data_IF_900916877518
#
_entry.id   IF_900916877518
#
_cell.length_a   1.000
_cell.length_b   1.000
_cell.length_c   1.000
_cell.angle_alpha   90.00
_cell.angle_beta   90.00
_cell.angle_gamma   90.00
#
_symmetry.space_group_name_H-M   'P 1'
#
loop_
_entity.id
_entity.type
_entity.pdbx_description
1 polymer ?
#
# COMPACT_ATOMS: atom_id res chain seq x y z
N UNK A 1 69.97 -10.82 5.21
CA UNK A 1 68.83 -10.22 6.35
C UNK A 1 68.76 -9.46 5.96
N UNK A 2 67.49 -8.51 6.00
CA UNK A 2 67.04 -7.01 5.37
C UNK A 2 66.90 -7.10 4.33
N UNK A 3 65.45 -7.11 4.01
CA UNK A 3 64.45 -6.80 2.77
C UNK A 3 65.11 -5.85 2.24
N UNK A 4 64.47 -5.31 0.91
CA UNK A 4 64.16 -4.22 0.08
C UNK A 4 62.81 -4.06 -0.19
N UNK A 5 62.31 -3.01 0.74
CA UNK A 5 60.78 -2.42 0.27
C UNK A 5 60.33 -1.68 -0.91
N UNK A 6 59.39 -2.27 -1.84
CA UNK A 6 58.56 -1.78 -2.98
C UNK A 6 57.70 -1.32 -2.62
N UNK A 7 57.66 -0.24 -3.34
CA UNK A 7 56.62 1.04 -3.03
C UNK A 7 55.60 0.37 -4.28
N UNK A 8 54.45 0.16 -3.77
CA UNK A 8 53.10 0.02 -4.87
C UNK A 8 52.13 1.00 -4.38
N UNK A 9 52.41 2.13 -5.58
CA UNK A 9 51.69 3.07 -5.73
C UNK A 9 49.88 1.82 -6.06
N UNK A 10 49.04 2.15 -4.87
CA UNK A 10 47.36 1.34 -5.35
C UNK A 10 46.96 2.55 -5.83
N UNK A 11 46.52 2.36 -7.00
CA UNK A 11 45.97 3.43 -7.85
C UNK A 11 44.42 3.23 -7.38
N UNK A 12 43.62 3.95 -6.63
CA UNK A 12 42.27 4.29 -6.17
C UNK A 12 41.64 4.70 -7.40
N UNK A 13 40.21 3.66 -7.68
CA UNK A 13 39.69 4.11 -9.21
C UNK A 13 39.06 5.48 -8.37
N UNK A 14 38.96 6.19 -9.34
CA UNK A 14 38.33 7.44 -9.46
C UNK A 14 36.94 7.46 -9.41
N UNK A 15 36.22 7.94 -8.52
CA UNK A 15 34.71 8.05 -8.04
C UNK A 15 33.87 8.66 -9.07
N UNK A 16 34.15 9.14 -10.20
CA UNK A 16 33.74 9.50 -11.41
C UNK A 16 33.23 8.32 -12.23
N UNK A 17 32.25 7.23 -12.28
CA UNK A 17 30.85 6.97 -13.23
C UNK A 17 30.37 6.60 -12.90
N UNK A 18 29.34 6.93 -13.08
CA UNK A 18 27.86 6.72 -13.57
C UNK A 18 26.76 6.13 -12.18
N UNK A 19 26.52 6.84 -11.80
CA UNK A 19 25.26 6.50 -10.26
C UNK A 19 23.99 6.88 -10.97
N UNK A 20 23.84 6.34 -12.60
CA UNK A 20 22.67 6.92 -13.28
C UNK A 20 22.08 5.53 -13.80
N UNK A 21 20.97 4.78 -12.37
CA UNK A 21 20.42 3.64 -12.49
C UNK A 21 19.02 4.45 -12.42
N UNK A 22 18.42 4.84 -13.43
CA UNK A 22 17.23 4.74 -13.80
C UNK A 22 17.09 2.93 -14.49
N UNK A 23 16.58 2.29 -13.23
CA UNK A 23 16.38 0.88 -13.93
C UNK A 23 15.17 1.06 -14.67
N UNK A 24 15.30 1.30 -15.71
CA UNK A 24 14.22 0.96 -16.92
C UNK A 24 13.54 -0.74 -16.29
N UNK A 25 12.78 -0.94 -15.84
CA UNK A 25 12.53 -2.39 -15.65
C UNK A 25 13.20 -2.82 -16.94
N UNK A 26 14.59 -3.83 -16.58
CA UNK A 26 15.48 -3.79 -17.87
C UNK A 26 14.58 -4.82 -18.76
N UNK A 27 14.44 -4.43 -19.92
CA UNK A 27 13.44 -5.85 -20.72
C UNK A 27 13.72 -7.02 -20.53
N UNK A 28 15.04 -7.37 -20.09
CA UNK A 28 15.76 -8.63 -19.49
C UNK A 28 14.89 -9.03 -18.16
N UNK A 29 14.25 -8.04 -17.06
CA UNK A 29 13.52 -8.55 -16.05
C UNK A 29 11.73 -8.65 -16.12
N UNK A 30 11.53 -8.04 -16.96
CA UNK A 30 9.71 -8.27 -17.92
C UNK A 30 10.55 -9.29 -18.43
N UNK A 31 11.19 -9.53 -19.42
CA UNK A 31 11.25 -10.48 -20.32
C UNK A 31 11.93 -12.22 -19.64
N UNK A 32 12.61 -11.97 -18.32
CA UNK A 32 12.70 -13.09 -17.68
C UNK A 32 11.32 -13.50 -16.77
N UNK A 33 10.70 -12.36 -16.38
CA UNK A 33 9.18 -13.08 -16.16
C UNK A 33 8.59 -13.72 -17.15
N UNK A 34 8.49 -12.53 -18.31
CA UNK A 34 8.02 -13.44 -19.49
C UNK A 34 8.28 -14.44 -20.17
N UNK A 35 9.74 -14.39 -20.26
CA UNK A 35 10.53 -16.11 -20.85
C UNK A 35 10.29 -17.07 -19.53
N UNK A 36 10.08 -16.88 -18.65
CA UNK A 36 9.26 -17.83 -17.50
C UNK A 36 7.62 -17.92 -17.49
N UNK A 37 7.27 -17.39 -18.15
CA UNK A 37 5.63 -17.58 -18.79
C UNK A 37 5.43 -17.83 -19.95
N UNK A 38 6.24 -17.71 -20.91
CA UNK A 38 6.25 -18.71 -22.58
C UNK A 38 7.07 -19.75 -22.44
N UNK A 39 8.24 -20.25 -21.51
CA UNK A 39 8.57 -21.34 -21.37
C UNK A 39 7.67 -22.50 -20.34
N UNK A 40 6.34 -22.16 -20.09
CA UNK A 40 5.33 -22.95 -19.56
C UNK A 40 4.43 -22.89 -20.41
N UNK A 41 4.78 -22.77 -21.89
CA UNK A 41 2.96 -22.88 -22.34
C UNK A 41 3.76 -23.74 -23.65
N UNK A 42 4.04 -25.69 -23.54
CA UNK A 42 3.42 -26.51 -24.21
C UNK A 42 3.44 -27.69 -23.46
N UNK A 43 1.71 -27.54 -23.15
CA UNK A 43 1.00 -28.54 -22.97
C UNK A 43 -0.67 -27.77 -22.72
N UNK A 44 -1.25 -27.51 -23.57
CA UNK A 44 -2.68 -27.37 -23.95
C UNK A 44 -3.70 -28.24 -23.82
N UNK A 45 -4.30 -28.64 -22.96
CA UNK A 45 -6.14 -29.24 -22.60
C UNK A 45 -6.40 -28.29 -21.90
N UNK A 46 -7.23 -27.51 -22.10
CA UNK A 46 -8.55 -26.40 -21.79
C UNK A 46 -9.15 -27.16 -21.24
N UNK A 47 -9.56 -26.34 -19.90
CA UNK A 47 -10.91 -26.88 -19.45
C UNK A 47 -11.80 -25.28 -19.49
N UNK A 48 -13.10 -25.42 -19.75
CA UNK A 48 -14.36 -24.47 -19.99
C UNK A 48 -14.72 -24.14 -18.95
N UNK A 49 -14.58 -22.76 -18.39
CA UNK A 49 -14.93 -22.49 -17.34
C UNK A 49 -16.68 -21.71 -17.28
N UNK A 50 -17.21 -22.48 -16.68
CA UNK A 50 -18.51 -22.22 -16.75
C UNK A 50 -18.92 -21.66 -15.34
N UNK A 51 -19.66 -20.40 -15.06
CA UNK A 51 -20.00 -19.18 -14.24
C UNK A 51 -20.37 -19.86 -13.40
N UNK A 52 -19.90 -19.58 -12.17
CA UNK A 52 -20.34 -20.45 -10.91
C UNK A 52 -20.37 -18.95 -9.98
N UNK A 53 -22.01 -18.67 -9.69
CA UNK A 53 -22.27 -17.92 -8.41
C UNK A 53 -22.66 -18.76 -7.47
N UNK A 54 -21.88 -18.97 -6.27
CA UNK A 54 -22.10 -19.60 -5.24
C UNK A 54 -22.46 -18.96 -3.90
N UNK A 55 -23.80 -18.90 -3.64
CA UNK A 55 -24.11 -18.28 -2.43
C UNK A 55 -24.16 -20.22 -2.02
N UNK A 56 -22.86 -19.88 -0.56
CA UNK A 56 -22.29 -21.07 0.14
C UNK A 56 -23.55 -21.75 0.67
N UNK A 57 -24.27 -22.68 0.43
CA UNK A 57 -25.23 -24.05 1.20
C UNK A 57 -24.06 -24.47 2.42
N UNK A 58 -25.45 -24.07 3.42
CA UNK A 58 -24.80 -24.98 4.57
C UNK A 58 -25.12 -26.13 4.90
N UNK A 59 -24.21 -27.08 4.75
CA UNK A 59 -24.45 -28.69 4.98
C UNK A 59 -22.94 -29.34 4.57
N UNK A 60 -22.05 -29.54 5.85
CA UNK A 60 -21.08 -30.51 5.92
C UNK A 60 -20.86 -30.56 7.40
N UNK A 61 -20.49 -31.85 7.65
CA UNK A 61 -20.61 -32.80 9.04
C UNK A 61 -19.94 -32.26 9.85
N UNK A 62 -20.18 -31.18 11.12
CA UNK A 62 -19.51 -30.93 12.17
C UNK A 62 -18.68 -32.19 12.66
N UNK A 63 -17.32 -32.60 12.05
CA UNK A 63 -16.56 -32.80 13.01
C UNK A 63 -16.67 -32.51 14.64
N UNK A 64 -17.31 -33.00 15.45
CA UNK A 64 -17.25 -33.03 16.64
C UNK A 64 -16.06 -32.57 17.11
N UNK A 65 -15.49 -32.11 17.56
CA UNK A 65 -14.19 -31.54 18.58
C UNK A 65 -14.03 -31.82 19.85
N UNK A 66 -13.82 -32.87 20.15
CA UNK A 66 -13.66 -33.24 21.72
C UNK A 66 -13.03 -32.08 22.40
N UNK A 67 -12.86 -31.70 22.89
CA UNK A 67 -12.34 -30.80 24.01
C UNK A 67 -11.61 -31.58 25.23
N UNK A 68 -10.25 -32.64 24.40
CA UNK A 68 -9.75 -32.88 25.11
C UNK A 68 -8.49 -31.50 26.07
N UNK A 69 -7.78 -31.56 26.93
CA UNK A 69 -6.99 -32.03 27.62
C UNK A 69 -5.64 -31.84 27.21
N UNK A 70 -5.30 -30.39 26.73
CA UNK A 70 -4.22 -30.47 26.61
C UNK A 70 -3.56 -29.53 27.69
N UNK A 71 -2.87 -30.48 28.36
CA UNK A 71 -1.96 -30.06 29.88
C UNK A 71 -0.64 -30.86 29.32
N UNK A 72 0.43 -29.93 29.01
CA UNK A 72 1.93 -30.40 28.57
C UNK A 72 2.83 -30.91 27.35
N UNK A 73 2.47 -29.88 26.00
CA UNK A 73 3.77 -29.62 25.49
C UNK A 73 3.53 -28.43 25.00
N UNK A 74 3.90 -27.71 25.09
CA UNK A 74 4.37 -26.28 24.94
C UNK A 74 5.14 -26.85 23.22
N UNK A 75 5.32 -27.46 22.54
CA UNK A 75 5.99 -27.30 21.18
C UNK A 75 6.00 -25.94 21.13
N UNK A 76 7.39 -25.22 20.76
CA UNK A 76 8.13 -24.29 20.28
C UNK A 76 7.56 -23.65 18.76
N UNK A 77 6.32 -23.10 18.97
CA UNK A 77 5.71 -22.90 17.56
C UNK A 77 6.25 -22.19 16.76
N UNK A 78 6.84 -22.37 15.67
CA UNK A 78 7.85 -21.86 14.62
C UNK A 78 7.73 -20.06 15.37
N UNK A 79 8.35 -19.66 15.46
CA UNK A 79 8.26 -17.73 15.61
C UNK A 79 8.46 -17.27 14.43
N UNK A 80 7.17 -16.39 14.60
CA UNK A 80 6.43 -15.38 14.16
C UNK A 80 6.97 -14.38 13.18
N UNK A 81 8.45 -14.56 13.91
CA UNK A 81 9.32 -13.09 13.41
C UNK A 81 9.98 -13.15 11.91
N UNK A 82 9.77 -12.64 10.85
CA UNK A 82 11.09 -13.33 9.89
C UNK A 82 12.36 -13.02 10.32
N UNK A 83 13.20 -13.84 10.01
CA UNK A 83 14.53 -14.25 10.36
C UNK A 83 15.12 -13.52 9.39
N UNK A 84 15.71 -12.15 10.00
CA UNK A 84 16.26 -11.54 8.74
C UNK A 84 17.86 -12.16 8.68
N UNK A 85 17.29 -13.00 7.85
CA UNK A 85 18.97 -14.11 7.15
C UNK A 85 20.20 -13.17 6.15
N UNK A 86 19.71 -11.81 5.26
CA UNK A 86 20.31 -10.99 4.43
C UNK A 86 20.20 -9.11 5.01
N UNK A 87 21.52 -8.05 5.39
CA UNK A 87 21.79 -7.58 5.33
C UNK A 87 20.65 -6.77 3.77
N UNK A 88 20.14 -5.72 3.86
CA UNK A 88 19.01 -4.98 2.99
C UNK A 88 19.87 -4.50 1.69
N UNK A 89 20.17 -5.20 1.07
CA UNK A 89 21.70 -4.59 0.20
C UNK A 89 21.11 -4.30 -1.21
N UNK A 90 19.37 -4.16 -1.45
CA UNK A 90 19.23 -3.98 -2.92
C UNK A 90 17.80 -3.12 -2.76
N UNK A 91 17.59 -2.35 -3.29
CA UNK A 91 16.30 -1.20 -3.07
C UNK A 91 15.57 -1.01 -4.46
N UNK A 92 14.61 -1.32 -5.43
CA UNK A 92 14.04 -0.78 -6.04
C UNK A 92 13.37 0.12 -6.65
N UNK A 93 14.05 0.94 -7.25
CA UNK A 93 13.69 2.61 -7.72
C UNK A 93 12.71 2.49 -8.71
N UNK A 94 11.43 2.77 -8.19
CA UNK A 94 10.41 3.00 -9.52
C UNK A 94 10.65 4.05 -10.45
N UNK A 95 11.03 4.94 -10.07
CA UNK A 95 11.55 6.37 -10.31
C UNK A 95 11.77 7.25 -8.87
N UNK A 96 13.52 7.36 -9.23
CA UNK A 96 14.79 8.29 -8.47
C UNK A 96 15.73 8.39 -9.19
N UNK A 97 15.66 9.85 -9.02
CA UNK A 97 17.01 10.77 -10.05
C UNK A 97 17.46 11.71 -9.21
N UNK A 98 18.69 11.76 -8.68
CA UNK A 98 19.82 12.39 -7.73
C UNK A 98 19.61 13.91 -7.72
N UNK A 99 20.31 14.27 -8.83
CA UNK A 99 20.10 15.32 -8.97
C UNK A 99 18.64 16.38 -9.08
N UNK A 100 17.55 15.81 -9.07
CA UNK A 100 16.17 16.82 -8.67
C UNK A 100 15.71 16.73 -7.62
N UNK A 101 16.13 15.54 -6.65
CA UNK A 101 15.87 14.92 -5.55
C UNK A 101 15.31 16.30 -4.59
N UNK A 102 15.93 16.72 -4.45
CA UNK A 102 16.03 18.16 -3.57
C UNK A 102 14.91 19.16 -3.86
N UNK A 103 15.14 19.02 -5.09
CA UNK A 103 14.26 20.57 -5.92
C UNK A 103 12.75 19.87 -5.89
N UNK A 104 12.12 18.53 -5.37
CA UNK A 104 11.04 17.74 -5.48
C UNK A 104 10.46 17.92 -3.91
N UNK A 105 11.58 17.97 -3.15
CA UNK A 105 10.93 17.66 -1.96
C UNK A 105 10.06 19.11 -1.54
N UNK A 106 10.01 20.22 -2.16
CA UNK A 106 8.99 21.33 -1.80
C UNK A 106 7.83 21.17 -2.67
N UNK A 107 7.72 20.38 -3.88
CA UNK A 107 6.47 20.00 -4.38
C UNK A 107 5.27 19.04 -3.53
N UNK A 108 4.09 19.32 -3.51
CA UNK A 108 3.64 18.53 -3.46
C UNK A 108 3.29 17.37 -3.80
N UNK A 109 2.20 16.17 -3.29
CA UNK A 109 2.87 14.78 -3.45
C UNK A 109 2.09 14.39 -4.68
N UNK A 110 1.05 14.22 -4.83
CA UNK A 110 0.33 14.62 -6.12
C UNK A 110 1.02 15.04 -7.47
N UNK A 111 1.82 16.28 -7.48
CA UNK A 111 2.54 17.05 -8.46
C UNK A 111 3.48 15.90 -8.46
N UNK A 112 4.45 15.62 -7.64
CA UNK A 112 5.64 14.61 -7.28
C UNK A 112 5.24 13.05 -8.26
N UNK A 113 3.88 12.55 -7.78
CA UNK A 113 3.38 11.62 -8.40
C UNK A 113 3.21 11.57 -9.72
N UNK A 114 2.26 12.68 -10.29
CA UNK A 114 2.06 12.45 -11.46
C UNK A 114 3.45 12.59 -12.28
N UNK A 115 4.51 13.40 -11.90
CA UNK A 115 5.63 13.63 -12.19
C UNK A 115 6.02 12.26 -12.42
N UNK A 116 6.12 11.02 -11.46
CA UNK A 116 6.58 9.12 -11.73
C UNK A 116 5.68 9.15 -13.01
N UNK A 117 4.51 9.06 -13.04
CA UNK A 117 3.77 8.53 -13.92
C UNK A 117 3.71 8.66 -15.35
N UNK A 118 4.26 10.26 -15.89
CA UNK A 118 4.58 10.93 -16.76
C UNK A 118 6.11 10.17 -17.55
N UNK A 119 6.78 10.17 -16.80
CA UNK A 119 8.14 9.66 -16.44
C UNK A 119 8.13 7.96 -16.96
N UNK A 120 7.27 7.41 -16.36
CA UNK A 120 7.22 5.80 -16.45
C UNK A 120 6.46 5.48 -17.69
N UNK A 121 5.58 6.62 -17.79
CA UNK A 121 4.88 6.07 -19.41
C UNK A 121 5.29 6.91 -20.39
N UNK A 122 6.89 7.15 -20.60
CA UNK A 122 7.44 7.72 -21.80
C UNK A 122 7.30 8.81 -22.03
N UNK A 123 5.95 9.87 -21.09
CA UNK A 123 5.54 11.30 -21.61
C UNK A 123 6.43 12.60 -21.33
N UNK A 124 7.52 12.33 -20.33
CA UNK A 124 8.39 13.25 -20.15
C UNK A 124 9.72 12.48 -19.97
N UNK A 125 10.51 13.07 -20.43
CA UNK A 125 12.13 12.75 -19.91
C UNK A 125 12.41 12.78 -18.71
N UNK A 126 13.33 11.86 -18.41
CA UNK A 126 13.73 12.00 -16.80
C UNK A 126 14.73 13.82 -16.68
N UNK A 127 15.32 14.12 -17.80
CA UNK A 127 16.21 15.35 -17.99
C UNK A 127 15.24 16.47 -18.38
N UNK A 128 14.16 16.53 -18.24
CA UNK A 128 12.95 17.49 -18.83
C UNK A 128 12.78 18.25 -17.46
N UNK A 129 12.86 17.73 -16.01
CA UNK A 129 12.15 18.48 -14.65
C UNK A 129 13.58 19.07 -14.33
N UNK A 130 13.22 20.43 -15.48
CA UNK A 130 14.50 21.35 -14.74
C UNK A 130 14.53 22.40 -13.45
N UNK A 131 15.26 22.90 -13.22
CA UNK A 131 14.46 23.57 -11.70
C UNK A 131 13.66 24.63 -11.97
N UNK A 132 13.59 25.84 -13.69
CA UNK A 132 12.99 26.31 -13.72
C UNK A 132 11.29 25.90 -14.29
N UNK A 133 11.36 24.38 -14.50
CA UNK A 133 9.92 23.93 -14.72
C UNK A 133 9.41 23.03 -13.40
N UNK A 134 10.54 22.59 -12.68
CA UNK A 134 9.84 22.78 -11.19
C UNK A 134 9.30 23.45 -10.27
N UNK A 135 9.51 24.95 -10.71
CA UNK A 135 9.07 26.20 -9.89
C UNK A 135 7.97 26.18 -10.67
N UNK A 136 7.60 26.32 -11.60
CA UNK A 136 6.46 26.44 -12.47
C UNK A 136 5.12 25.36 -11.42
N UNK A 137 5.66 24.35 -10.76
CA UNK A 137 4.98 22.97 -9.92
C UNK A 137 4.91 23.32 -8.64
N UNK A 138 4.99 24.29 -7.98
CA UNK A 138 5.04 24.95 -6.48
C UNK A 138 3.34 25.14 -6.18
N UNK A 139 2.71 24.64 -5.14
CA UNK A 139 1.49 25.12 -4.50
C UNK A 139 0.33 23.70 -4.39
N UNK A 140 -0.83 24.29 -4.19
CA UNK A 140 -1.61 23.17 -3.75
C UNK A 140 -1.56 21.81 -5.05
N UNK A 141 -1.83 20.40 -4.74
CA UNK A 141 -1.76 19.35 -6.04
C UNK A 141 -2.84 20.03 -7.23
N UNK A 142 -4.23 20.65 -6.75
CA UNK A 142 -4.76 20.99 -7.71
C UNK A 142 -4.63 22.26 -8.97
N UNK A 143 -4.03 22.58 -8.15
CA UNK A 143 -3.53 23.92 -8.47
C UNK A 143 -2.44 23.88 -9.66
N UNK A 144 -1.32 23.32 -8.89
CA UNK A 144 -0.03 22.92 -10.05
C UNK A 144 -0.34 21.93 -11.16
N UNK A 145 -0.83 21.36 -11.11
CA UNK A 145 -1.33 19.89 -11.90
C UNK A 145 -2.05 20.63 -12.97
N UNK A 146 -2.85 21.68 -12.65
CA UNK A 146 -3.75 22.41 -14.16
C UNK A 146 -2.70 22.80 -14.72
N UNK A 147 -1.54 23.46 -14.50
CA UNK A 147 -1.12 24.71 -14.68
C UNK A 147 0.14 23.47 -16.12
N UNK A 148 0.39 22.38 -15.78
CA UNK A 148 1.31 21.39 -16.86
C UNK A 148 0.10 21.08 -18.11
N UNK A 149 -1.12 20.71 -17.67
CA UNK A 149 -1.91 20.28 -18.88
C UNK A 149 -2.19 21.64 -19.96
N UNK A 150 -1.38 22.06 -20.64
CA UNK A 150 -1.25 23.22 -21.28
C UNK A 150 -1.53 22.16 -22.74
N UNK A 151 -2.03 22.97 -24.11
CA UNK A 151 -2.39 22.30 -25.08
C UNK A 151 -1.32 22.22 -25.94
N UNK A 152 -0.61 21.60 -25.74
CA UNK A 152 0.62 21.45 -26.81
C UNK A 152 -0.50 20.04 -27.90
N UNK A 153 -1.05 19.23 -27.64
CA UNK A 153 -1.86 18.82 -28.93
C UNK A 153 -3.32 18.42 -28.81
N UNK A 154 -4.13 18.69 -29.45
CA UNK A 154 -5.61 18.55 -29.75
C UNK A 154 -6.05 17.18 -28.99
N UNK A 155 -5.20 16.25 -29.24
CA UNK A 155 -5.52 15.02 -28.55
C UNK A 155 -5.83 14.92 -26.82
N UNK A 156 -4.62 16.25 -26.01
CA UNK A 156 -4.68 15.91 -25.01
C UNK A 156 -6.27 16.76 -24.49
N UNK A 157 -6.68 17.80 -24.95
CA UNK A 157 -7.47 18.91 -24.63
C UNK A 157 -9.02 17.72 -25.21
N UNK A 158 -9.10 16.46 -25.45
CA UNK A 158 -10.23 15.84 -25.61
C UNK A 158 -10.46 14.94 -24.31
N UNK A 159 -8.77 14.77 -23.68
CA UNK A 159 -9.00 14.15 -22.09
C UNK A 159 -9.28 14.50 -20.97
N UNK A 160 -8.40 16.01 -21.18
CA UNK A 160 -8.73 16.75 -19.80
C UNK A 160 -10.29 17.11 -19.52
N UNK A 161 -10.79 17.59 -20.95
CA UNK A 161 -12.59 18.17 -20.26
C UNK A 161 -13.19 16.81 -20.13
N UNK A 162 -12.69 15.46 -19.90
CA UNK A 162 -13.73 14.35 -19.37
C UNK A 162 -12.54 14.31 -17.50
N UNK A 163 -11.77 14.31 -17.38
CA UNK A 163 -11.41 14.25 -15.89
C UNK A 163 -11.11 15.64 -15.15
N UNK A 164 -11.87 16.56 -15.99
CA UNK A 164 -12.11 17.64 -14.30
C UNK A 164 -12.94 17.49 -13.88
N UNK A 165 -14.35 16.63 -13.69
CA UNK A 165 -15.32 16.17 -12.64
C UNK A 165 -14.43 15.31 -11.56
N UNK A 166 -13.59 14.69 -12.02
CA UNK A 166 -13.51 13.68 -10.66
C UNK A 166 -11.74 13.22 -10.68
N UNK A 167 -11.20 14.84 -10.39
CA UNK A 167 -9.95 14.75 -10.18
C UNK A 167 -9.24 14.49 -8.92
N UNK A 168 -8.46 13.57 -8.22
CA UNK A 168 -8.47 13.41 -6.83
C UNK A 168 -7.17 14.17 -6.11
N UNK A 169 -6.89 15.14 -6.90
CA UNK A 169 -5.92 16.27 -6.36
C UNK A 169 -6.80 17.34 -5.46
N UNK A 170 -7.84 17.88 -5.80
CA UNK A 170 -8.38 18.67 -4.36
C UNK A 170 -8.86 17.58 -3.49
N UNK A 171 -8.99 16.85 -3.25
CA UNK A 171 -9.35 15.75 -2.26
C UNK A 171 -8.04 15.53 -1.61
N UNK A 172 -7.13 15.42 -2.22
CA UNK A 172 -5.51 14.92 -1.42
C UNK A 172 -5.32 16.22 -1.05
N UNK A 173 -5.36 17.53 -1.20
CA UNK A 173 -4.73 18.83 -0.79
C UNK A 173 -5.82 18.65 0.90
N UNK A 174 -6.88 18.52 0.68
CA UNK A 174 -8.10 18.23 1.62
C UNK A 174 -7.61 17.55 2.41
N UNK A 175 -7.03 16.18 2.37
CA UNK A 175 -6.49 15.22 3.09
C UNK A 175 -5.55 15.87 4.22
N UNK A 176 -4.59 16.08 3.04
CA UNK A 176 -3.30 16.48 3.52
C UNK A 176 -3.19 17.84 4.61
N UNK A 177 -4.19 18.59 4.29
CA UNK A 177 -4.52 20.08 5.02
C UNK A 177 -5.32 19.40 6.77
N UNK A 178 -6.04 18.17 6.77
CA UNK A 178 -6.77 18.11 7.89
C UNK A 178 -5.52 17.33 8.49
N UNK A 179 -4.91 15.96 7.91
CA UNK A 179 -3.88 14.53 8.65
C UNK A 179 -2.80 16.35 9.08
N UNK A 180 -2.77 17.05 8.49
CA UNK A 180 -1.60 17.71 9.09
C UNK A 180 -1.81 18.69 10.89
N UNK A 181 -3.23 18.61 10.90
CA UNK A 181 -3.62 19.59 11.82
C UNK A 181 -3.99 18.32 12.79
N UNK A 182 -4.18 17.09 12.50
CA UNK A 182 -4.76 16.36 13.09
C UNK A 182 -4.58 14.90 12.52
N UNK A 183 -4.15 13.72 13.06
CA UNK A 183 -3.32 12.86 12.68
C UNK A 183 -4.52 12.07 12.24
N UNK A 184 -5.72 11.92 13.36
CA UNK A 184 -6.89 11.07 13.46
C UNK A 184 -7.98 12.12 12.35
N UNK A 185 -7.83 12.95 12.22
CA UNK A 185 -8.72 14.06 11.58
C UNK A 185 -9.39 13.25 10.17
N UNK A 186 -8.80 12.57 9.30
CA UNK A 186 -9.39 11.70 8.51
C UNK A 186 -10.08 10.62 8.89
N UNK A 187 -10.61 10.04 9.85
CA UNK A 187 -11.35 8.95 10.26
C UNK A 187 -12.66 9.52 10.22
N UNK A 188 -13.08 10.61 10.02
CA UNK A 188 -14.56 10.81 10.52
C UNK A 188 -14.55 11.11 11.45
N UNK A 189 -16.05 12.24 11.84
CA UNK A 189 -15.80 12.96 13.20
C UNK A 189 -15.14 13.58 13.51
N UNK A 190 -15.34 14.64 12.62
CA UNK A 190 -13.64 15.60 12.52
C UNK A 190 -15.15 16.95 13.10
N UNK A 191 -14.96 17.47 14.31
CA UNK A 191 -15.65 18.87 14.24
C UNK A 191 -15.37 20.02 13.46
N UNK A 192 -13.90 20.49 13.01
CA UNK A 192 -13.58 21.37 11.77
C UNK A 192 -14.46 21.03 10.55
N UNK A 193 -14.37 19.43 10.18
CA UNK A 193 -14.53 19.00 8.29
C UNK A 193 -16.37 18.05 8.85
N UNK A 194 -17.03 18.43 9.20
CA UNK A 194 -18.26 17.69 9.69
C UNK A 194 -18.51 17.28 8.25
N UNK A 195 -19.71 15.97 7.95
CA UNK A 195 -19.37 14.98 6.97
C UNK A 195 -18.27 14.79 6.29
N UNK A 196 -17.16 14.58 6.49
CA UNK A 196 -16.23 14.37 5.82
C UNK A 196 -15.05 13.49 6.43
N UNK A 197 -14.57 12.32 5.67
CA UNK A 197 -13.40 11.63 6.05
C UNK A 197 -12.50 11.21 4.93
N UNK A 198 -11.47 10.88 5.50
CA UNK A 198 -10.58 11.22 4.23
C UNK A 198 -10.19 9.42 3.38
N UNK A 199 -9.16 9.19 3.07
CA UNK A 199 -8.86 8.31 2.53
C UNK A 199 -9.64 7.85 1.13
N UNK A 200 -9.77 8.50 0.67
CA UNK A 200 -10.69 8.69 -0.75
C UNK A 200 -9.77 8.83 -2.12
N UNK A 201 -8.82 8.75 -1.82
CA UNK A 201 -7.49 8.84 -2.85
C UNK A 201 -7.06 7.26 -2.93
N UNK A 202 -6.72 6.94 -4.40
CA UNK A 202 -6.06 5.64 -4.36
C UNK A 202 -5.03 5.67 -5.41
N UNK A 203 -4.20 5.57 -5.11
CA UNK A 203 -2.67 5.41 -5.69
C UNK A 203 -2.47 4.13 -6.18
N UNK A 204 -2.76 3.74 -7.74
CA UNK A 204 -2.25 2.76 -8.50
C UNK A 204 -1.63 3.59 -9.80
N UNK A 205 -1.40 2.57 -10.76
CA UNK A 205 -0.94 2.98 -11.97
C UNK A 205 -1.27 4.39 -12.34
N UNK A 206 -2.40 4.53 -11.94
CA UNK A 206 -3.09 5.81 -12.59
C UNK A 206 -3.63 6.50 -10.99
N UNK A 207 -3.50 7.28 -10.64
CA UNK A 207 -4.34 8.02 -9.32
C UNK A 207 -5.85 8.60 -9.55
N UNK A 208 -6.64 8.38 -9.01
CA UNK A 208 -8.26 7.93 -9.19
C UNK A 208 -8.62 8.11 -7.66
N UNK A 209 -10.23 9.02 -7.92
CA UNK A 209 -10.55 8.83 -6.43
C UNK A 209 -11.27 7.71 -6.32
N UNK A 210 -11.40 6.73 -5.74
CA UNK A 210 -11.59 5.27 -4.74
C UNK A 210 -12.23 5.49 -3.56
N UNK A 211 -12.58 4.51 -3.21
CA UNK A 211 -13.23 3.65 -2.15
C UNK A 211 -12.37 4.11 -0.54
N UNK A 212 -12.77 4.68 0.52
CA UNK A 212 -12.16 4.94 1.32
C UNK A 212 -11.90 3.45 2.44
N UNK A 213 -11.10 3.22 3.23
CA UNK A 213 -10.97 1.85 4.13
C UNK A 213 -9.76 2.90 5.56
N UNK A 214 -10.32 1.90 6.70
CA UNK A 214 -9.82 2.23 7.86
C UNK A 214 -7.97 2.77 7.42
N UNK A 215 -7.56 2.09 7.10
CA UNK A 215 -5.70 2.45 6.74
C UNK A 215 -5.71 3.80 6.19
N UNK A 216 -6.37 4.01 5.20
CA UNK A 216 -6.11 5.27 4.13
C UNK A 216 -6.59 6.72 5.08
N UNK A 217 -7.79 6.48 5.46
CA UNK A 217 -8.16 7.37 6.83
C UNK A 217 -7.42 7.87 7.74
N UNK A 218 -6.75 6.99 8.17
CA UNK A 218 -6.07 6.64 9.55
C UNK A 218 -4.21 7.61 9.14
N UNK A 219 -3.77 6.73 8.23
CA UNK A 219 -2.37 7.50 7.66
C UNK A 219 -2.52 8.05 6.27
N UNK A 220 -3.42 8.34 5.52
CA UNK A 220 -3.94 9.01 4.16
C UNK A 220 -3.66 8.28 3.52
N UNK A 221 -4.40 8.66 2.04
CA UNK A 221 -4.09 7.44 0.88
C UNK A 221 -2.67 7.91 0.50
N UNK A 222 -1.80 9.21 0.43
CA UNK A 222 -0.52 8.93 0.26
C UNK A 222 0.33 8.08 1.02
N UNK A 223 0.10 7.41 2.40
CA UNK A 223 0.52 6.18 2.46
C UNK A 223 0.71 4.71 1.88
N UNK A 224 -0.18 4.63 0.85
CA UNK A 224 -0.13 3.55 0.31
C UNK A 224 -0.28 3.32 -1.01
N UNK A 225 0.37 2.50 -1.75
CA UNK A 225 0.21 2.07 -2.92
C UNK A 225 -0.24 0.82 -3.65
N UNK A 226 -1.47 0.70 -4.47
CA UNK A 226 -2.18 -0.77 -4.96
C UNK A 226 -1.50 -0.84 -5.94
N UNK A 227 -0.67 -2.02 -5.80
CA UNK A 227 -0.30 -2.33 -7.47
C UNK A 227 -1.15 -4.03 -7.72
N UNK A 228 -1.01 -3.73 -8.96
CA UNK A 228 -2.38 -4.92 -9.65
C UNK A 228 -1.55 -5.88 -10.14
N UNK A 229 -1.45 -7.26 -9.44
CA UNK A 229 0.00 -8.36 -10.30
C UNK A 229 -1.28 -9.02 -11.54
N UNK A 230 -0.94 -9.39 -12.49
CA UNK A 230 -1.11 -10.63 -13.47
C UNK A 230 -1.90 -11.49 -12.69
N UNK A 231 -2.95 -12.43 -12.79
CA UNK A 231 -3.25 -13.48 -12.02
C UNK A 231 -2.29 -14.63 -12.55
N UNK A 232 -1.67 -14.98 -13.42
CA UNK A 232 -0.90 -15.85 -14.23
C UNK A 232 0.68 -15.92 -13.16
N UNK A 233 0.81 -14.00 -12.87
CA UNK A 233 2.27 -13.96 -12.22
C UNK A 233 2.03 -14.40 -10.50
N UNK A 234 0.72 -13.96 -10.54
CA UNK A 234 0.83 -13.78 -9.00
C UNK A 234 0.78 -15.50 -8.45
N UNK A 235 -0.26 -16.36 -8.96
CA UNK A 235 -0.03 -17.35 -8.89
C UNK A 235 0.80 -18.32 -9.04
N UNK A 236 1.88 -17.97 -9.90
CA UNK A 236 3.41 -18.98 -10.30
C UNK A 236 3.81 -19.34 -9.05
N UNK A 237 4.05 -20.76 -9.43
CA UNK A 237 5.15 -21.55 -8.25
C UNK A 237 6.39 -20.44 -7.86
N UNK A 238 6.26 -20.22 -8.73
CA UNK A 238 8.03 -19.19 -8.48
C UNK A 238 8.70 -18.69 -7.21
N UNK A 239 9.02 -18.47 -6.61
CA UNK A 239 9.90 -17.71 -5.35
C UNK A 239 9.86 -16.13 -5.84
N UNK A 240 10.18 -15.92 -7.34
CA UNK A 240 10.44 -14.81 -8.07
C UNK A 240 9.75 -13.40 -7.36
N UNK A 241 8.49 -13.66 -7.62
CA UNK A 241 7.72 -13.02 -7.40
C UNK A 241 7.68 -12.17 -5.83
N UNK A 242 7.66 -13.23 -4.92
CA UNK A 242 7.53 -12.84 -3.87
C UNK A 242 8.96 -12.27 -2.70
N UNK A 243 10.26 -12.92 -3.62
CA UNK A 243 11.44 -12.56 -3.79
C UNK A 243 11.56 -10.99 -3.79
N UNK A 244 10.97 -10.49 -5.01
CA UNK A 244 11.08 -8.80 -5.37
C UNK A 244 9.83 -7.91 -4.52
N UNK A 245 8.70 -8.70 -3.86
CA UNK A 245 7.99 -8.20 -3.70
C UNK A 245 7.81 -7.88 -2.03
N UNK A 246 8.87 -8.72 -1.22
CA UNK A 246 9.83 -8.11 -0.18
C UNK A 246 10.73 -7.49 -0.04
N UNK A 247 11.02 -6.61 -1.26
CA UNK A 247 12.47 -5.55 -1.50
C UNK A 247 12.09 -4.48 -1.29
N UNK A 248 12.44 -3.73 -0.46
CA UNK A 248 11.90 -1.76 -0.65
C UNK A 248 11.62 -1.19 -2.02
N UNK A 249 10.74 -0.44 -1.82
CA UNK A 249 10.15 0.43 -3.81
C UNK A 249 10.39 1.47 -3.30
N UNK A 250 11.25 2.41 -4.48
CA UNK A 250 11.49 3.71 -4.29
C UNK A 250 10.43 4.59 -5.16
N UNK A 251 9.54 5.36 -5.05
CA UNK A 251 9.08 6.30 -5.40
C UNK A 251 10.13 7.79 -4.98
N UNK A 252 10.64 8.49 -5.84
CA UNK A 252 11.48 9.63 -5.47
C UNK A 252 12.01 9.09 -3.96
N UNK A 253 11.64 9.97 -2.64
CA UNK A 253 12.39 10.15 -1.98
C UNK A 253 11.77 9.11 -0.75
N UNK A 254 10.58 8.53 -1.13
CA UNK A 254 9.97 7.63 -0.33
C UNK A 254 9.99 6.29 -0.74
N UNK A 255 9.95 5.51 0.57
CA UNK A 255 10.26 4.10 0.69
C UNK A 255 9.24 3.29 0.84
N UNK A 256 8.69 2.45 0.16
CA UNK A 256 7.19 1.57 0.18
C UNK A 256 7.62 0.00 0.51
N UNK A 257 7.22 -0.74 1.42
CA UNK A 257 7.01 -1.83 1.96
C UNK A 257 6.02 -2.32 1.47
N UNK A 258 5.85 -4.11 0.78
CA UNK A 258 4.50 -4.83 0.64
C UNK A 258 4.18 -5.02 1.93
N UNK A 259 2.84 -4.79 2.43
CA UNK A 259 2.42 -5.49 3.96
C UNK A 259 1.29 -5.98 3.35
N UNK A 260 0.16 -6.23 2.67
CA UNK A 260 -0.81 -6.95 2.52
C UNK A 260 -0.61 -7.58 1.00
N UNK A 261 -1.36 -8.42 1.07
CA UNK A 261 -1.59 -8.94 -0.35
C UNK A 261 -3.01 -9.98 -0.74
N UNK A 262 -4.01 -9.68 -1.67
CA UNK A 262 -4.88 -10.04 -1.72
C UNK A 262 -5.81 -10.08 -3.23
N UNK A 263 -6.19 -11.12 -3.85
CA UNK A 263 -6.58 -11.13 -4.56
C UNK A 263 -5.29 -11.15 -5.80
N UNK A 264 -5.59 -10.68 -6.79
CA UNK A 264 -4.14 -9.60 -8.32
C UNK A 264 -3.88 -8.69 -7.41
N UNK A 265 -4.06 -7.97 -5.96
CA UNK A 265 -3.40 -6.94 -5.49
C UNK A 265 -2.27 -7.07 -4.33
N UNK A 266 -1.45 -6.16 -4.37
CA UNK A 266 -0.46 -5.84 -3.36
C UNK A 266 -0.79 -4.63 -2.76
N UNK A 267 -0.87 -4.11 -1.61
CA UNK A 267 -1.06 -3.42 -0.60
C UNK A 267 0.76 -2.89 -0.37
N UNK A 268 1.24 -2.00 -0.63
CA UNK A 268 2.14 -1.16 -0.36
C UNK A 268 2.31 -0.47 0.82
N UNK A 269 3.02 -0.23 1.43
CA UNK A 269 2.76 1.28 2.83
C UNK A 269 4.16 1.63 2.87
N UNK A 270 3.96 3.19 2.50
CA UNK A 270 4.81 4.05 3.40
C UNK A 270 5.97 3.99 4.50
N UNK A 271 7.09 3.48 4.48
CA UNK A 271 7.57 3.19 5.57
C UNK A 271 8.42 4.72 6.07
N UNK A 272 8.74 4.80 7.36
CA UNK A 272 9.62 5.98 7.99
C UNK A 272 11.25 5.65 7.44
N UNK A 273 11.32 5.85 6.25
CA UNK A 273 12.52 5.48 5.47
C UNK A 273 12.42 6.30 4.02
N UNK A 274 13.82 7.26 3.98
CA UNK A 274 14.10 8.27 2.71
C UNK A 274 15.69 7.71 2.17
N UNK A 275 15.88 7.71 0.83
CA UNK A 275 17.04 7.67 -0.22
C UNK A 275 16.83 9.10 0.37
N UNK A 276 18.24 9.63 0.16
CA UNK A 276 18.94 10.82 0.59
C UNK A 276 19.22 11.37 -0.98
N UNK A 277 20.44 12.07 -1.20
CA UNK A 277 21.06 12.37 -2.40
C UNK A 277 22.00 11.62 -2.86
N UNK A 278 22.91 10.46 -2.24
CA UNK A 278 24.08 9.19 -2.42
C UNK A 278 23.13 8.38 -2.53
N UNK A 279 21.57 7.95 -2.61
CA UNK A 279 21.22 6.80 -2.62
C UNK A 279 21.04 5.54 -1.40
N UNK A 280 21.31 6.53 -0.22
CA UNK A 280 21.78 5.82 1.12
C UNK A 280 20.07 5.76 1.85
N UNK A 281 20.17 4.69 2.10
CA UNK A 281 18.31 5.02 3.71
C UNK A 281 19.09 5.86 4.73
N UNK A 282 17.89 6.64 4.77
CA UNK A 282 17.77 8.02 6.18
C UNK A 282 16.33 7.11 6.78
N UNK A 283 16.72 7.20 7.93
CA UNK A 283 15.12 6.94 9.04
C UNK A 283 14.89 8.37 9.11
N UNK A 284 13.67 8.28 8.78
CA UNK A 284 12.87 9.99 8.96
C UNK A 284 11.44 9.40 10.42
N UNK A 285 10.69 10.63 10.68
CA UNK A 285 10.03 10.40 11.63
C UNK A 285 8.92 9.96 10.73
N UNK A 286 8.08 8.82 11.63
CA UNK A 286 6.78 8.06 11.16
C UNK A 286 6.81 7.03 11.66
N UNK A 287 6.47 5.86 11.05
CA UNK A 287 6.26 4.42 11.31
C UNK A 287 6.77 3.85 10.23
N UNK A 288 7.86 2.62 10.84
CA UNK A 288 8.40 1.73 10.08
C UNK A 288 7.28 0.26 9.97
N UNK A 289 7.16 -0.24 9.65
CA UNK A 289 6.80 -1.23 8.64
C UNK A 289 5.92 -2.21 10.00
N UNK A 290 7.15 -3.00 11.31
CA UNK A 290 6.56 -3.41 12.07
C UNK A 290 6.02 -2.26 13.04
N UNK A 291 6.30 -1.54 13.47
CA UNK A 291 5.10 -0.63 14.01
C UNK A 291 3.34 -0.39 13.45
N UNK A 292 3.48 -0.70 11.87
CA UNK A 292 2.54 -0.36 11.49
C UNK A 292 1.26 -1.84 11.86
N UNK A 293 2.57 -2.86 11.72
CA UNK A 293 2.16 -4.12 11.77
C UNK A 293 1.32 -3.98 12.97
N UNK A 294 2.14 -3.75 14.20
CA UNK A 294 1.93 -4.02 15.79
C UNK A 294 0.45 -3.34 16.18
N UNK A 295 0.58 -1.85 15.52
CA UNK A 295 -0.45 -0.91 15.78
C UNK A 295 -1.74 -1.67 15.04
N UNK A 296 -2.20 -2.52 14.01
CA UNK A 296 -3.15 -2.82 13.22
C UNK A 296 -3.24 -4.39 13.96
N UNK A 297 -2.42 -5.54 14.24
CA UNK A 297 -2.84 -6.68 14.67
C UNK A 297 -1.42 -7.01 15.08
N UNK A 298 -1.42 -6.62 16.43
CA UNK A 298 -0.15 -6.89 18.05
C UNK A 298 0.00 -8.61 17.69
N UNK A 299 1.09 -8.83 17.29
CA UNK A 299 2.18 -9.75 17.15
C UNK A 299 1.78 -11.33 18.09
N UNK A 300 2.28 -10.25 19.46
CA UNK A 300 2.64 -10.99 20.44
C UNK A 300 0.93 -11.37 21.17
N UNK A 301 -0.18 -10.33 21.27
CA UNK A 301 -1.12 -10.39 21.70
C UNK A 301 -1.79 -11.93 20.97
N UNK A 302 -1.95 -11.32 19.70
CA UNK A 302 -2.61 -12.76 18.35
C UNK A 302 -1.48 -14.23 18.31
N UNK A 303 -0.06 -14.03 19.47
CA UNK A 303 0.47 -15.12 19.04
C UNK A 303 0.17 -16.67 19.03
N UNK A 304 -1.05 -17.29 19.44
CA UNK A 304 -2.03 -18.65 19.49
C UNK A 304 -2.35 -18.43 18.50
N UNK A 305 -2.60 -17.69 17.11
CA UNK A 305 -3.36 -17.49 16.52
C UNK A 305 -2.61 -18.64 14.84
N UNK A 306 -3.01 -19.22 14.35
CA UNK A 306 -2.13 -19.34 12.92
C UNK A 306 -1.67 -18.32 12.21
N UNK A 307 -0.80 -18.06 11.62
CA UNK A 307 0.23 -16.93 10.57
C UNK A 307 -1.14 -16.31 9.69
N UNK A 308 -1.54 -17.93 8.99
CA UNK A 308 -2.58 -17.67 7.88
C UNK A 308 -3.83 -16.79 8.08
N UNK A 309 -4.48 -17.22 9.81
CA UNK A 309 -5.38 -16.33 10.27
C UNK A 309 -5.36 -15.56 10.50
N UNK A 310 -3.81 -14.79 11.18
CA UNK A 310 -3.11 -13.64 11.53
C UNK A 310 -3.20 -12.82 10.83
N UNK A 311 -2.23 -12.68 9.24
CA UNK A 311 -2.62 -12.08 8.25
C UNK A 311 -3.64 -11.86 7.62
N UNK A 312 -5.01 -12.77 7.55
CA UNK A 312 -5.97 -12.53 6.68
C UNK A 312 -6.67 -11.30 7.58
N UNK A 313 -6.78 -10.94 8.74
CA UNK A 313 -7.23 -9.36 9.43
C UNK A 313 -6.81 -8.18 8.98
N UNK A 314 -5.70 -8.30 7.76
CA UNK A 314 -5.31 -6.68 7.13
C UNK A 314 -6.68 -6.41 6.32
N UNK A 315 -7.28 -7.76 5.80
CA UNK A 315 -8.44 -7.54 5.12
C UNK A 315 -8.98 -6.46 5.58
N UNK A 316 -9.33 -6.26 7.47
CA UNK A 316 -10.13 -5.51 7.76
C UNK A 316 -9.88 -3.61 7.84
N UNK A 317 -8.74 -3.61 7.71
CA UNK A 317 -7.92 -2.60 7.36
C UNK A 317 -8.33 -2.03 6.10
N UNK A 318 -7.94 -2.93 5.39
CA UNK A 318 -8.27 -2.51 3.80
C UNK A 318 -10.01 -2.87 3.38
N UNK A 319 -10.61 -2.79 4.31
CA UNK A 319 -12.01 -2.92 3.59
C UNK A 319 -13.09 -1.73 3.43
N UNK A 320 -13.43 -0.87 2.45
CA UNK A 320 -14.30 -0.50 1.67
C UNK A 320 -15.49 -0.08 2.78
N UNK A 321 -15.23 1.08 3.66
CA UNK A 321 -16.55 1.33 4.68
C UNK A 321 -16.12 2.99 4.55
N UNK A 322 -17.51 3.36 5.35
CA UNK A 322 -17.75 4.88 5.86
C UNK A 322 -17.69 4.86 7.32
N UNK A 323 -16.62 5.75 7.75
CA UNK A 323 -16.88 5.64 9.48
C UNK A 323 -17.82 6.04 9.96
N UNK A 324 -18.35 5.12 11.06
CA UNK A 324 -19.18 5.40 11.69
C UNK A 324 -19.09 6.08 12.70
N UNK A 325 -20.15 6.70 13.78
CA UNK A 325 -19.95 7.30 14.83
C UNK A 325 -18.96 7.00 15.99
N UNK A 326 -18.05 7.61 16.27
CA UNK A 326 -17.19 7.75 17.54
C UNK A 326 -17.99 7.20 18.99
N UNK A 327 -17.36 6.44 19.30
CA UNK A 327 -18.25 5.51 20.66
C UNK A 327 -16.89 5.96 21.56
N UNK A 328 -17.66 6.24 22.86
CA UNK A 328 -17.33 6.45 24.32
C UNK A 328 -16.39 4.62 24.54
N UNK A 329 -15.62 4.38 24.76
CA UNK A 329 -15.14 2.71 25.53
C UNK A 329 -15.88 2.31 26.25
N UNK A 330 -16.59 2.94 27.15
CA UNK A 330 -17.65 2.70 28.17
C UNK A 330 -19.27 1.90 27.26
N UNK A 331 -19.52 2.56 26.47
CA UNK A 331 -20.12 2.13 25.11
C UNK A 331 -20.07 0.79 24.90
N UNK A 332 -18.91 0.22 24.52
CA UNK A 332 -18.53 -1.02 23.80
C UNK A 332 -18.52 -1.95 25.53
N UNK A 333 -19.99 -2.87 25.31
CA UNK A 333 -19.79 -4.15 26.47
C UNK A 333 -19.21 -5.53 25.23
N UNK A 334 -18.86 -6.29 26.07
CA UNK A 334 -18.73 -7.80 25.68
C UNK A 334 -19.63 -8.73 25.87
N UNK A 335 -20.33 -9.47 25.01
CA UNK A 335 -21.04 -10.55 25.48
C UNK A 335 -20.77 -11.63 24.52
N UNK A 336 -20.93 -12.60 25.71
CA UNK A 336 -20.77 -13.97 25.10
C UNK A 336 -21.28 -14.68 24.07
N UNK A 337 -20.80 -15.49 23.44
CA UNK A 337 -21.67 -16.44 22.33
C UNK A 337 -22.77 -17.17 22.55
N UNK A 338 -23.93 -16.83 21.85
CA UNK A 338 -25.04 -18.17 22.70
C UNK A 338 -24.91 -19.25 22.21
N UNK A 339 -24.58 -20.48 23.13
CA UNK A 339 -24.05 -21.94 22.41
C UNK A 339 -25.66 -22.90 22.23
N UNK A 340 -25.33 -23.43 21.44
CA UNK A 340 -26.50 -24.67 21.39
C UNK A 340 -26.52 -25.76 22.41
N UNK A 341 -27.46 -26.51 22.50
CA UNK A 341 -27.28 -27.72 23.24
C UNK A 341 -26.32 -28.34 23.02
N UNK A 342 -26.18 -28.86 21.83
CA UNK A 342 -25.38 -29.69 20.57
C UNK A 342 -23.87 -28.84 20.54
N UNK A 343 -23.27 -27.63 21.41
CA UNK A 343 -21.94 -26.87 21.55
C UNK A 343 -21.84 -25.84 19.94
N UNK A 344 -22.87 -25.87 19.38
CA UNK A 344 -22.66 -24.55 18.06
C UNK A 344 -23.22 -23.17 18.72
N UNK A 345 -22.19 -22.50 18.07
CA UNK A 345 -22.34 -20.90 18.20
C UNK A 345 -23.42 -20.52 17.30
N UNK A 346 -24.32 -19.91 17.97
CA UNK A 346 -25.72 -19.57 17.35
C UNK A 346 -25.87 -18.18 16.97
N UNK A 347 -24.54 -17.01 17.56
CA UNK A 347 -24.30 -15.73 17.20
C UNK A 347 -22.83 -15.21 16.60
N UNK A 348 -22.53 -16.18 15.98
CA UNK A 348 -21.17 -15.98 15.23
C UNK A 348 -21.01 -14.98 14.09
N UNK A 349 -20.62 -13.73 14.23
CA UNK A 349 -20.49 -12.53 13.76
C UNK A 349 -21.75 -11.86 13.95
N UNK A 350 -22.32 -11.82 14.70
CA UNK A 350 -23.04 -11.17 15.20
C UNK A 350 -23.14 -10.37 16.36
N UNK A 351 -24.36 -9.02 16.59
CA UNK A 351 -23.95 -8.60 17.87
C UNK A 351 -25.13 -7.14 18.53
N UNK A 352 -25.56 -6.92 19.01
CA UNK A 352 -25.98 -5.98 19.50
C UNK A 352 -25.81 -4.58 19.19
N UNK A 353 -26.99 -3.34 18.93
CA UNK A 353 -26.99 -1.98 18.85
C UNK A 353 -27.95 -1.60 19.30
N UNK A 354 -27.49 -0.40 20.20
CA UNK A 354 -28.91 0.48 20.96
C UNK A 354 -29.36 0.91 19.16
N UNK A 355 -30.95 1.20 19.61
CA UNK A 355 -31.64 1.61 18.79
C UNK A 355 -30.98 3.18 18.43
N UNK A 356 -30.35 4.21 19.10
CA UNK A 356 -29.91 5.00 18.60
C UNK A 356 -28.58 5.13 18.34
N UNK A 357 -27.79 4.15 18.00
CA UNK A 357 -27.44 4.14 17.06
C UNK A 357 -27.11 4.05 16.31
N UNK A 358 -28.03 3.11 15.67
CA UNK A 358 -28.58 2.58 14.48
C UNK A 358 -29.34 3.60 13.63
N UNK A 359 -30.48 4.95 14.43
CA UNK A 359 -30.63 5.95 14.05
C UNK A 359 -29.60 7.06 13.05
N UNK A 360 -28.77 7.13 14.12
CA UNK A 360 -27.55 7.68 13.82
C UNK A 360 -27.04 7.02 12.56
N UNK A 361 -26.73 6.05 12.11
CA UNK A 361 -26.10 5.48 11.57
C UNK A 361 -26.98 5.54 9.96
N UNK A 362 -28.30 5.78 10.35
CA UNK A 362 -29.29 5.61 8.78
C UNK A 362 -29.28 7.10 8.65
N UNK A 363 -29.47 7.90 9.53
CA UNK A 363 -29.44 9.42 9.25
C UNK A 363 -27.83 10.04 8.58
N UNK A 364 -26.53 9.30 9.23
CA UNK A 364 -25.45 9.92 8.34
C UNK A 364 -25.46 8.96 6.98
N UNK A 365 -25.94 7.48 6.72
CA UNK A 365 -25.86 7.10 5.54
C UNK A 365 -26.64 8.01 4.30
N UNK A 366 -27.83 8.04 4.81
CA UNK A 366 -28.77 8.97 3.86
C UNK A 366 -28.33 10.39 3.54
N UNK A 367 -27.56 10.81 4.61
CA UNK A 367 -27.16 11.90 3.56
C UNK A 367 -25.96 12.44 2.92
N UNK A 368 -24.91 11.13 2.58
CA UNK A 368 -23.99 10.70 1.90
C UNK A 368 -24.63 10.14 0.47
N UNK A 369 -25.81 9.73 0.49
CA UNK A 369 -25.98 9.05 -0.79
C UNK A 369 -26.63 10.09 -1.72
N UNK A 370 -27.17 11.67 -1.34
CA UNK A 370 -27.52 12.79 -1.93
C UNK A 370 -26.57 13.39 -2.69
N UNK A 371 -24.97 13.52 -2.41
CA UNK A 371 -24.30 14.26 -2.54
C UNK A 371 -23.63 13.35 -4.15
#
# INVERSE_FOLDING_TARGET
>A
MSSSESNNDDLLPSPDQDLWAVYPMSDDVITNILDQIEGSHNTTTSPTISSISSLSDPSSPKRSRDSDSYTSALEELPSKYPRLTKPLQHYYPIVHHLPIHELLADLAYGVQYTLVHLITTSQLSLDEPTPDFLSTLQGPNAEAIKTQVGPSTLQQQMFVQKEEVNTPWAELDKEEAVLQKDLYGGLGSNPDFPEWYGGRIAFKGKCALGSSCCFTRRFGSKSFIRLKVPPDIFYSTGQSLSSFLTQPFTLWSHVFRACYAKEDNVFLFKVNETLDAVGELKLIQGLNLDSFVNWFNPLYENRKQPMSKWSSCFALGFSNSIPGPQLSPDLIMKEDDVVSIEGSDMTDGCGFCSFRLLSHIQEYTLSDSIQ
#
